data_IF_468299619008
#
_entry.id   IF_468299619008
#
_cell.length_a   1.000
_cell.length_b   1.000
_cell.length_c   1.000
_cell.angle_alpha   90.00
_cell.angle_beta   90.00
_cell.angle_gamma   90.00
#
_symmetry.space_group_name_H-M   'P 1'
#
loop_
_entity.id
_entity.type
_entity.pdbx_description
1 polymer ?
#
# COMPACT_ATOMS: atom_id res chain seq x y z
N UNK A 1 0.47 -40.63 -14.22
CA UNK A 1 0.38 -40.50 -12.97
C UNK A 1 1.70 -40.71 -12.64
N UNK A 2 2.51 -40.25 -12.03
CA UNK A 2 3.85 -40.41 -11.13
C UNK A 2 3.88 -39.56 -9.95
N UNK A 3 3.27 -40.41 -8.94
CA UNK A 3 3.55 -39.88 -7.45
C UNK A 3 5.06 -39.92 -6.93
N UNK A 4 5.65 -38.89 -7.08
CA UNK A 4 7.03 -38.80 -6.34
C UNK A 4 6.95 -38.51 -4.78
N UNK A 5 6.80 -39.51 -3.77
CA UNK A 5 7.02 -39.64 -2.70
C UNK A 5 8.76 -39.04 -2.05
N UNK A 6 8.87 -38.22 -1.84
CA UNK A 6 10.25 -37.37 -1.29
C UNK A 6 10.26 -38.10 0.52
N UNK A 7 10.30 -39.06 0.98
CA UNK A 7 10.12 -38.91 2.36
C UNK A 7 12.16 -38.73 2.54
N UNK A 8 12.14 -37.17 3.42
CA UNK A 8 13.16 -36.42 3.98
C UNK A 8 13.00 -37.48 5.60
N UNK A 9 13.87 -37.51 5.65
CA UNK A 9 14.46 -38.71 7.16
C UNK A 9 15.69 -37.49 7.61
N UNK A 10 15.31 -36.49 8.53
CA UNK A 10 16.10 -35.77 9.19
C UNK A 10 15.34 -35.22 10.76
N UNK A 11 16.08 -35.42 11.44
CA UNK A 11 16.13 -35.25 12.91
C UNK A 11 15.44 -33.65 13.64
N UNK A 12 14.51 -33.72 13.94
CA UNK A 12 14.14 -32.90 14.82
C UNK A 12 14.65 -31.23 15.16
N UNK A 13 13.54 -30.56 14.42
CA UNK A 13 13.39 -29.41 14.54
C UNK A 13 11.82 -29.36 13.89
N UNK A 14 10.78 -28.90 14.55
CA UNK A 14 9.74 -28.87 14.52
C UNK A 14 9.04 -27.97 13.49
N UNK A 15 9.58 -28.42 12.19
CA UNK A 15 8.81 -27.72 11.02
C UNK A 15 7.62 -27.72 11.43
N UNK A 16 6.54 -26.62 11.40
CA UNK A 16 5.66 -26.77 10.78
C UNK A 16 5.25 -26.62 9.27
N UNK A 17 4.81 -28.04 8.96
CA UNK A 17 4.38 -28.19 7.34
C UNK A 17 3.30 -27.44 7.06
N UNK A 18 3.32 -26.15 7.00
CA UNK A 18 2.16 -25.59 5.82
C UNK A 18 1.62 -25.82 4.82
N UNK A 19 0.72 -26.50 4.97
CA UNK A 19 0.26 -26.84 3.53
C UNK A 19 -0.73 -25.26 3.03
N UNK A 20 0.34 -24.77 1.99
CA UNK A 20 -0.37 -23.50 1.03
C UNK A 20 -1.27 -23.80 0.07
N UNK A 21 -2.79 -23.70 0.75
CA UNK A 21 -3.71 -23.47 -0.38
C UNK A 21 -3.43 -22.59 -0.93
N UNK A 22 -4.03 -23.23 -1.96
CA UNK A 22 -3.49 -22.22 -3.63
C UNK A 22 -4.36 -21.48 -3.83
N UNK A 23 -3.67 -20.23 -4.29
CA UNK A 23 -4.54 -18.65 -4.61
C UNK A 23 -5.51 -18.75 -5.13
N UNK A 24 -6.65 -18.11 -3.88
CA UNK A 24 -7.63 -17.91 -4.89
C UNK A 24 -7.44 -17.68 -6.63
N UNK A 25 -9.02 -16.95 -7.04
CA UNK A 25 -8.36 -16.76 -8.84
C UNK A 25 -7.89 -15.48 -8.63
N UNK A 26 -8.07 -14.35 -8.23
CA UNK A 26 -7.98 -13.24 -8.01
C UNK A 26 -6.49 -13.23 -6.76
N UNK A 27 -6.50 -13.59 -6.48
CA UNK A 27 -5.30 -13.45 -5.11
C UNK A 27 -3.77 -13.13 -6.35
N UNK A 28 -3.06 -12.22 -5.88
CA UNK A 28 -2.22 -11.25 -5.94
C UNK A 28 -0.97 -12.17 -4.98
N UNK A 29 -1.35 -12.27 -3.55
CA UNK A 29 -0.45 -12.41 -2.64
C UNK A 29 -0.83 -12.96 -1.44
N UNK A 30 -0.09 -13.46 -0.40
CA UNK A 30 -0.95 -13.60 0.88
C UNK A 30 0.14 -13.62 1.48
N UNK A 31 -0.23 -12.77 3.53
CA UNK A 31 0.55 -12.85 4.58
C UNK A 31 -0.57 -13.23 5.66
N UNK A 32 0.23 -14.59 5.93
CA UNK A 32 -0.65 -15.08 7.01
C UNK A 32 -1.92 -15.51 6.73
N UNK A 33 -2.86 -14.90 7.52
CA UNK A 33 -4.61 -15.47 6.57
C UNK A 33 -4.72 -14.07 5.87
N UNK A 34 -4.35 -13.35 5.73
CA UNK A 34 -4.67 -11.91 4.69
C UNK A 34 -4.23 -11.82 3.27
N UNK A 35 -5.04 -12.17 2.23
CA UNK A 35 -4.93 -11.79 0.91
C UNK A 35 -4.84 -10.74 0.31
N UNK A 36 -4.39 -10.33 -0.56
CA UNK A 36 -4.15 -8.58 -1.57
C UNK A 36 -5.17 -9.76 -2.56
N UNK A 37 -5.85 -8.84 -3.22
CA UNK A 37 -6.53 -9.29 -4.50
C UNK A 37 -6.55 -8.19 -5.67
N UNK A 38 -6.37 -8.75 -7.04
CA UNK A 38 -6.72 -8.28 -7.82
C UNK A 38 -7.33 -6.54 -7.82
N UNK A 39 -8.32 -6.41 -7.66
CA UNK A 39 -9.68 -5.22 -7.42
C UNK A 39 -8.75 -4.73 -6.68
N UNK A 40 -8.11 -4.70 -5.39
CA UNK A 40 -7.64 -4.06 -4.19
C UNK A 40 -6.36 -3.49 -5.14
N UNK A 41 -5.74 -4.18 -5.86
CA UNK A 41 -4.77 -3.75 -6.41
C UNK A 41 -4.75 -2.54 -6.80
N UNK A 42 -5.72 -2.62 -7.66
CA UNK A 42 -6.24 -2.31 -9.10
C UNK A 42 -6.82 -0.73 -8.23
N UNK A 43 -7.76 -0.78 -7.27
CA UNK A 43 -7.47 0.04 -6.28
C UNK A 43 -6.47 1.56 -6.27
N UNK A 44 -5.91 1.11 -5.65
CA UNK A 44 -4.54 1.33 -5.36
C UNK A 44 -3.22 1.68 -6.14
N UNK A 45 -3.70 1.36 -7.42
CA UNK A 45 -2.75 1.48 -8.33
C UNK A 45 -3.37 2.98 -9.19
N UNK A 46 -4.32 2.89 -9.07
CA UNK A 46 -5.59 3.43 -9.98
C UNK A 46 -5.28 5.02 -8.75
N UNK A 47 -5.64 4.86 -7.89
CA UNK A 47 -5.49 5.98 -6.65
C UNK A 47 -3.90 6.43 -6.66
N UNK A 48 -2.55 6.29 -6.91
CA UNK A 48 -1.37 6.50 -7.45
C UNK A 48 -1.20 7.27 -8.66
N UNK A 49 -2.13 6.42 -9.72
CA UNK A 49 -1.91 7.07 -10.63
C UNK A 49 -2.68 8.21 -11.03
N UNK A 50 -3.49 8.54 -10.37
CA UNK A 50 -4.37 9.83 -10.78
C UNK A 50 -3.53 10.98 -9.75
N UNK A 51 -3.47 10.77 -8.30
CA UNK A 51 -2.23 11.16 -7.37
C UNK A 51 -0.88 12.06 -8.60
N UNK A 52 0.17 11.12 -9.19
CA UNK A 52 1.36 11.47 -9.95
C UNK A 52 0.56 12.23 -11.21
N UNK A 53 -0.19 12.06 -11.84
CA UNK A 53 -1.21 12.92 -13.19
C UNK A 53 -1.34 14.07 -12.65
N UNK A 54 -2.10 14.20 -11.47
CA UNK A 54 -2.60 15.72 -10.26
C UNK A 54 -1.47 16.22 -10.44
N UNK A 55 -0.53 16.13 -10.54
CA UNK A 55 0.96 17.09 -9.65
C UNK A 55 1.89 16.98 -11.02
N UNK A 56 1.98 16.21 -12.33
CA UNK A 56 3.19 15.94 -13.09
C UNK A 56 2.09 16.04 -14.28
N UNK A 57 1.20 15.65 -14.56
CA UNK A 57 0.37 15.53 -15.81
C UNK A 57 1.08 14.23 -16.56
N UNK A 58 -0.17 14.06 -17.18
CA UNK A 58 0.36 12.29 -18.35
C UNK A 58 1.40 11.89 -18.41
N UNK A 59 1.52 12.78 -18.56
CA UNK A 59 3.40 12.78 -19.21
C UNK A 59 4.35 12.49 -18.85
N UNK A 60 4.22 12.37 -17.60
CA UNK A 60 5.03 10.92 -16.65
C UNK A 60 5.43 10.10 -16.98
N UNK A 61 4.41 9.21 -17.47
CA UNK A 61 4.71 7.55 -17.45
C UNK A 61 5.95 7.19 -18.68
N UNK A 62 5.84 8.40 -19.37
CA UNK A 62 6.72 8.38 -20.78
C UNK A 62 7.98 8.72 -19.63
N UNK A 63 8.33 9.02 -18.87
CA UNK A 63 9.98 8.47 -18.21
C UNK A 63 10.11 7.46 -17.93
N UNK A 64 11.78 7.12 -17.93
CA UNK A 64 12.39 5.97 -17.63
C UNK A 64 13.20 6.10 -17.06
N UNK A 65 13.43 6.02 -15.74
CA UNK A 65 15.28 5.90 -15.10
C UNK A 65 15.56 4.47 -15.08
N UNK A 66 16.86 4.45 -15.30
CA UNK A 66 17.94 3.07 -15.19
C UNK A 66 17.32 2.33 -16.46
N UNK A 67 17.30 1.27 -16.29
CA UNK A 67 16.33 -0.06 -17.08
C UNK A 67 14.92 -0.14 -17.01
N UNK A 68 14.25 0.81 -16.28
CA UNK A 68 12.99 0.74 -15.86
C UNK A 68 12.15 1.89 -16.36
N UNK A 69 10.51 1.56 -16.52
CA UNK A 69 9.54 3.05 -16.22
C UNK A 69 9.04 2.91 -15.07
N UNK A 70 8.33 4.53 -14.84
CA UNK A 70 8.03 4.79 -13.99
C UNK A 70 6.76 4.39 -13.32
N UNK A 71 6.19 3.54 -14.54
CA UNK A 71 4.86 2.90 -14.57
C UNK A 71 5.23 1.93 -13.86
N UNK A 72 6.36 0.81 -14.08
CA UNK A 72 6.88 -0.50 -13.51
C UNK A 72 7.38 -0.12 -12.15
N UNK A 73 8.12 0.74 -12.04
CA UNK A 73 8.43 1.47 -10.45
C UNK A 73 6.92 1.81 -9.60
N UNK A 74 6.35 2.40 -9.81
CA UNK A 74 4.66 2.78 -9.18
C UNK A 74 4.02 1.59 -9.25
N UNK A 75 3.93 0.38 -10.33
CA UNK A 75 3.49 -0.99 -9.55
C UNK A 75 3.94 -1.60 -8.59
N UNK A 76 5.37 -1.53 -8.41
CA UNK A 76 6.23 -2.67 -7.29
C UNK A 76 6.27 -1.49 -6.14
N UNK A 77 6.24 -0.07 -6.30
CA UNK A 77 5.44 0.68 -4.97
C UNK A 77 4.63 0.23 -4.24
N UNK A 78 3.44 0.54 -5.19
CA UNK A 78 1.94 -0.13 -4.75
C UNK A 78 1.72 -1.85 -4.13
N UNK A 79 2.75 -2.37 -4.37
CA UNK A 79 2.49 -3.96 -4.08
C UNK A 79 3.18 -4.13 -2.71
N UNK A 80 4.05 -3.04 -2.59
CA UNK A 80 5.15 -2.91 -1.30
C UNK A 80 4.42 -2.23 -0.94
N UNK A 81 3.46 -1.07 -0.50
CA UNK A 81 2.84 -0.32 -0.27
C UNK A 81 1.35 -1.21 0.61
N UNK A 82 0.96 -1.73 -0.06
CA UNK A 82 -0.22 -2.74 0.18
C UNK A 82 0.48 -4.51 1.29
N UNK A 83 1.45 -4.65 1.13
CA UNK A 83 2.12 -5.34 1.52
C UNK A 83 2.32 -4.93 3.09
N UNK A 84 3.03 -4.01 3.02
CA UNK A 84 3.45 -3.37 4.22
C UNK A 84 2.24 -2.96 5.51
N UNK A 85 0.41 -2.21 4.57
CA UNK A 85 -0.09 -2.00 5.14
C UNK A 85 -1.19 -3.29 5.67
N UNK A 86 -1.18 -4.63 5.03
CA UNK A 86 -1.47 -5.52 4.89
C UNK A 86 -0.63 -6.19 6.79
N UNK A 87 0.52 -6.09 6.93
CA UNK A 87 1.10 -6.71 7.60
C UNK A 87 1.14 -6.04 8.92
N UNK A 88 1.00 -4.67 9.07
CA UNK A 88 0.20 -4.10 10.32
C UNK A 88 -0.64 -4.31 10.34
N UNK A 89 -1.91 -4.49 9.32
CA UNK A 89 -2.99 -5.00 9.79
C UNK A 89 -3.04 -6.43 10.85
N UNK A 90 -2.59 -7.12 10.20
CA UNK A 90 -2.53 -8.47 10.80
C UNK A 90 -1.11 -8.45 12.02
N UNK A 91 -0.64 -7.56 12.67
CA UNK A 91 -0.17 -7.16 13.77
C UNK A 91 -1.04 -6.68 14.66
N UNK A 92 -2.17 -5.80 13.96
CA UNK A 92 -3.30 -5.02 14.67
C UNK A 92 -4.28 -6.37 15.04
N UNK A 93 -4.63 -6.96 14.16
CA UNK A 93 -5.42 -8.36 14.53
C UNK A 93 -4.51 -8.99 15.73
N UNK A 94 -3.14 -9.19 15.71
CA UNK A 94 -2.68 -10.13 16.86
C UNK A 94 -2.61 -9.33 18.49
N UNK A 95 -2.56 -8.02 18.48
CA UNK A 95 -3.19 -7.18 18.98
C UNK A 95 -4.12 -6.70 19.71
N UNK A 96 -5.57 -7.44 19.19
CA UNK A 96 -6.68 -7.50 19.26
C UNK A 96 -6.57 -5.69 19.65
N UNK A 97 -6.35 -4.92 18.53
CA UNK A 97 -6.86 -3.44 18.06
C UNK A 97 -8.17 -3.43 17.67
N UNK A 98 -8.79 -2.53 18.43
CA UNK A 98 -10.11 -2.70 17.36
C UNK A 98 -10.44 -0.74 17.81
N UNK A 99 -11.98 -0.83 16.44
CA UNK A 99 -12.52 0.51 16.56
C UNK A 99 -13.73 0.81 17.12
N UNK A 100 -13.92 2.45 17.54
CA UNK A 100 -14.81 2.17 18.06
C UNK A 100 -15.82 3.04 17.43
N UNK A 101 -17.00 2.86 18.02
CA UNK A 101 -18.48 2.93 16.93
C UNK A 101 -18.23 4.36 16.11
N UNK A 102 -17.95 5.17 16.56
CA UNK A 102 -17.76 6.53 16.00
C UNK A 102 -16.75 6.57 14.88
N UNK A 103 -15.84 5.34 15.06
CA UNK A 103 -14.86 5.37 14.49
C UNK A 103 -15.17 4.74 12.76
N UNK A 104 -15.85 3.49 13.32
CA UNK A 104 -16.48 2.64 12.29
C UNK A 104 -17.54 3.19 11.66
N UNK A 105 -18.48 4.22 11.65
CA UNK A 105 -19.32 5.11 11.35
C UNK A 105 -18.70 6.08 10.10
N UNK A 106 -17.37 6.75 10.92
CA UNK A 106 -16.68 7.75 9.89
C UNK A 106 -16.47 6.69 8.61
N UNK A 107 -15.98 5.28 8.95
CA UNK A 107 -14.96 4.85 7.87
C UNK A 107 -16.13 4.36 6.54
N UNK A 108 -17.46 4.09 7.15
CA UNK A 108 -18.53 3.57 6.23
C UNK A 108 -19.08 5.11 5.63
N UNK A 109 -19.45 5.61 5.90
CA UNK A 109 -19.36 7.20 5.53
C UNK A 109 -18.67 7.40 4.29
N UNK A 110 -17.13 7.21 4.87
CA UNK A 110 -16.37 7.43 4.09
C UNK A 110 -16.14 6.59 2.62
N UNK A 111 -15.90 4.74 3.16
CA UNK A 111 -16.54 4.46 2.02
C UNK A 111 -17.60 4.42 1.28
N UNK A 112 -18.53 5.32 1.27
CA UNK A 112 -19.82 5.06 0.43
C UNK A 112 -19.23 6.38 -0.33
N UNK A 113 -18.80 7.43 0.45
CA UNK A 113 -18.84 8.40 -0.47
C UNK A 113 -17.39 8.53 -1.69
N UNK A 114 -16.38 7.35 -1.54
CA UNK A 114 -15.91 7.35 -2.09
C UNK A 114 -16.20 6.53 -3.68
N UNK A 115 -17.10 5.20 -3.11
CA UNK A 115 -17.72 4.58 -4.29
C UNK A 115 -18.38 5.41 -4.97
N UNK A 116 -19.65 6.32 -4.36
CA UNK A 116 -20.18 7.51 -5.28
C UNK A 116 -19.02 8.64 -6.72
N UNK A 117 -17.92 8.41 -5.88
CA UNK A 117 -17.61 9.45 -6.47
C UNK A 117 -16.77 8.49 -8.02
N UNK A 118 -16.95 7.49 -8.19
CA UNK A 118 -16.25 6.79 -9.00
C UNK A 118 -17.68 6.61 -10.39
N UNK A 119 -16.84 6.19 -11.53
CA UNK A 119 -17.79 6.34 -12.99
C UNK A 119 -18.17 4.43 -12.52
N UNK A 120 -19.27 4.40 -13.56
CA UNK A 120 -19.81 2.50 -13.14
C UNK A 120 -18.13 1.96 -14.25
N UNK A 121 -17.81 3.10 -15.17
CA UNK A 121 -16.75 2.23 -15.92
C UNK A 121 -15.75 2.10 -14.81
N UNK A 122 -15.37 3.08 -14.38
CA UNK A 122 -13.82 2.54 -13.22
C UNK A 122 -14.60 1.30 -12.33
N UNK A 123 -15.07 1.48 -11.46
CA UNK A 123 -15.97 0.52 -10.48
C UNK A 123 -15.90 -1.01 -11.56
N UNK A 124 -16.57 -0.90 -12.65
CA UNK A 124 -16.17 -2.28 -13.68
C UNK A 124 -14.89 -2.36 -13.85
N UNK A 125 -13.81 -1.53 -14.67
CA UNK A 125 -12.72 -2.07 -14.92
C UNK A 125 -11.76 -2.43 -13.44
N UNK A 126 -12.17 -1.78 -12.60
CA UNK A 126 -11.49 -2.22 -11.18
C UNK A 126 -12.00 -3.50 -10.63
N UNK A 127 -13.05 -3.97 -10.70
CA UNK A 127 -13.85 -5.16 -9.98
C UNK A 127 -14.45 -4.80 -8.77
N UNK A 128 -14.15 -3.77 -8.02
CA UNK A 128 -14.72 -3.34 -6.73
C UNK A 128 -15.95 -3.20 -6.78
N UNK A 129 -16.15 -3.13 -4.79
CA UNK A 129 -17.71 -3.15 -4.73
C UNK A 129 -17.42 -2.19 -3.58
N UNK A 130 -18.58 -1.24 -3.15
CA UNK A 130 -18.12 -0.67 -1.68
C UNK A 130 -18.29 -1.02 -0.56
N UNK A 131 -18.46 -2.23 -0.22
CA UNK A 131 -17.96 -3.46 1.05
C UNK A 131 -16.65 -3.93 1.04
N UNK A 132 -15.57 -3.62 -0.42
CA UNK A 132 -14.37 -3.82 -0.67
C UNK A 132 -14.11 -2.49 -0.41
N UNK A 133 -14.57 -1.60 -0.33
CA UNK A 133 -13.81 -0.15 -0.36
C UNK A 133 -13.97 -0.22 1.40
N UNK A 134 -14.68 -0.24 1.76
CA UNK A 134 -14.68 -0.27 3.88
C UNK A 134 -14.27 -1.40 4.00
N UNK A 135 -14.20 -2.35 3.85
CA UNK A 135 -13.04 -3.34 4.20
C UNK A 135 -11.82 -2.75 4.58
N UNK A 136 -10.98 -2.43 3.00
CA UNK A 136 -9.82 -1.67 2.85
C UNK A 136 -9.91 -0.56 4.11
N UNK A 137 -10.43 0.63 3.72
CA UNK A 137 -10.35 1.28 4.47
C UNK A 137 -10.88 1.52 6.49
N UNK A 138 -11.12 0.11 7.24
CA UNK A 138 -11.20 -0.47 8.14
C UNK A 138 -9.66 -1.23 8.51
N UNK A 139 -9.28 -1.99 7.44
CA UNK A 139 -8.02 -2.42 7.26
C UNK A 139 -6.63 -1.88 7.58
N UNK A 140 -7.01 -0.55 6.72
CA UNK A 140 -5.89 0.51 6.98
C UNK A 140 -6.74 1.41 8.15
N UNK A 141 -7.33 1.78 8.56
CA UNK A 141 -7.65 2.27 9.71
C UNK A 141 -6.95 1.49 11.03
N UNK A 142 -6.97 0.07 11.35
CA UNK A 142 -6.68 -0.94 12.43
C UNK A 142 -4.79 -0.48 12.03
N UNK A 143 -4.45 -0.74 10.82
CA UNK A 143 -2.96 -0.94 10.66
C UNK A 143 -2.24 0.11 10.77
N UNK A 144 -3.14 1.68 10.57
CA UNK A 144 -2.39 2.96 11.06
C UNK A 144 -2.92 2.90 12.93
N UNK A 145 -3.79 2.69 13.74
CA UNK A 145 -3.82 2.14 14.94
C UNK A 145 -2.85 1.42 16.08
N UNK A 146 -1.98 0.47 15.32
CA UNK A 146 -1.33 -0.14 15.82
C UNK A 146 -0.22 0.41 15.59
N UNK A 147 0.38 1.25 14.51
CA UNK A 147 1.12 1.83 14.16
C UNK A 147 1.64 2.82 15.13
N UNK A 148 0.98 3.93 15.27
CA UNK A 148 0.34 5.27 16.40
C UNK A 148 0.67 4.45 17.88
N UNK A 149 -0.02 3.05 18.18
CA UNK A 149 0.81 2.42 19.33
C UNK A 149 1.79 2.31 19.56
N UNK A 150 2.21 1.49 18.31
CA UNK A 150 3.58 1.11 18.39
C UNK A 150 5.13 2.67 18.41
N UNK A 151 4.69 3.71 18.00
CA UNK A 151 5.60 4.71 17.73
C UNK A 151 5.26 5.31 19.26
N UNK A 152 3.91 5.42 20.13
CA UNK A 152 4.28 5.99 21.32
C UNK A 152 4.43 5.47 22.18
N UNK A 153 5.12 3.68 22.00
CA UNK A 153 6.01 3.28 22.88
C UNK A 153 7.22 3.81 22.58
N UNK A 154 7.65 3.99 21.89
CA UNK A 154 9.25 4.34 20.90
C UNK A 154 9.53 5.72 21.70
N UNK A 155 9.88 6.04 23.21
CA UNK A 155 10.50 6.76 23.90
C UNK A 155 11.95 7.11 23.17
N UNK A 156 12.30 8.24 22.40
CA UNK A 156 13.58 8.31 21.63
C UNK A 156 14.41 8.55 22.52
N UNK A 157 14.61 8.08 23.25
CA UNK A 157 15.79 9.39 24.23
C UNK A 157 17.28 8.85 23.13
N UNK A 158 16.75 10.44 22.74
CA UNK A 158 17.49 10.82 21.55
C UNK A 158 19.06 11.13 22.35
N UNK A 159 20.20 10.88 22.24
CA UNK A 159 20.94 11.43 23.07
C UNK A 159 21.65 12.77 22.49
N UNK A 160 22.05 14.32 23.61
CA UNK A 160 22.31 15.44 22.84
C UNK A 160 23.51 14.84 21.76
N UNK A 161 23.92 14.18 22.12
CA UNK A 161 25.22 14.19 20.62
C UNK A 161 24.38 13.59 19.43
N UNK A 162 23.12 12.47 19.25
CA UNK A 162 22.34 12.40 18.33
C UNK A 162 21.64 13.48 17.54
N UNK A 163 20.95 13.81 18.71
CA UNK A 163 20.03 15.12 18.34
C UNK A 163 21.08 16.29 17.43
N UNK A 164 22.06 16.36 17.41
CA UNK A 164 23.13 17.36 16.86
C UNK A 164 23.21 16.91 15.70
N UNK A 165 23.00 15.82 14.46
CA UNK A 165 23.28 14.99 13.43
C UNK A 165 21.84 15.00 12.90
N UNK A 166 21.59 16.59 12.73
CA UNK A 166 20.41 16.72 11.27
C UNK A 166 21.00 16.10 10.01
N UNK A 167 20.32 15.33 9.23
CA UNK A 167 20.59 14.90 8.21
C UNK A 167 19.52 15.94 7.41
N UNK A 168 19.44 16.79 6.84
CA UNK A 168 18.31 17.47 5.69
C UNK A 168 18.70 17.11 4.52
N UNK A 169 17.89 16.06 4.32
CA UNK A 169 17.56 15.90 2.64
C UNK A 169 16.80 17.33 2.00
N UNK A 170 17.34 18.54 1.50
CA UNK A 170 16.56 19.24 1.03
C UNK A 170 16.57 19.11 -0.37
N UNK A 171 15.28 18.95 -1.07
CA UNK A 171 14.63 18.56 -2.68
C UNK A 171 14.48 20.04 -2.57
N UNK A 172 15.20 20.70 -3.63
CA UNK A 172 15.78 22.06 -4.12
C UNK A 172 14.81 22.11 -5.59
N UNK A 173 13.61 22.19 -5.32
CA UNK A 173 12.91 22.71 -6.82
C UNK A 173 13.11 23.85 -7.27
N UNK A 174 13.65 23.73 -8.53
CA UNK A 174 14.12 24.99 -8.82
C UNK A 174 12.30 24.91 -9.92
N UNK A 175 12.00 25.55 -9.86
CA UNK A 175 10.54 26.16 -10.49
C UNK A 175 11.06 27.14 -11.49
N UNK A 176 11.34 26.28 -13.09
CA UNK A 176 11.59 26.94 -14.45
C UNK A 176 10.43 27.90 -14.43
N UNK A 177 10.84 29.51 -13.77
CA UNK A 177 10.22 30.58 -14.37
C UNK A 177 10.37 30.55 -15.53
N UNK A 178 9.33 30.19 -16.52
CA UNK A 178 9.42 30.96 -17.90
C UNK A 178 10.05 32.03 -18.59
N UNK A 179 10.70 32.60 -18.66
CA UNK A 179 11.40 33.82 -19.27
C UNK A 179 10.36 34.72 -20.15
N UNK A 180 9.86 35.79 -19.83
CA UNK A 180 8.70 36.32 -20.19
C UNK A 180 9.64 36.61 -21.56
N UNK A 181 9.12 36.47 -23.09
CA UNK A 181 9.60 36.45 -24.41
C UNK A 181 10.11 38.15 -24.76
N UNK A 182 11.62 37.63 -25.55
CA UNK A 182 12.37 39.01 -26.00
C UNK A 182 11.43 38.44 -27.06
N UNK A 183 10.40 39.77 -27.27
CA UNK A 183 10.59 40.06 -28.81
C UNK A 183 11.70 41.13 -29.46
N UNK A 184 11.64 40.27 -30.97
CA UNK A 184 12.84 41.11 -31.73
C UNK A 184 12.28 42.75 -31.23
N UNK A 185 13.70 43.39 -31.79
CA UNK A 185 13.69 44.57 -32.72
C UNK A 185 15.20 43.88 -33.41
#
# INVERSE_FOLDING_TARGET
LSLCCLCSCGKDSGGKVVFTTAFGEDELFRIGEISCTMPEYMLYLTNMQNEYEDVFGTQIWELTYEDTTLQENVKDIALAQIAQMKSMYLLAKEKEVTLQAGEEERLALAAQEYYNSLSQTEIEAMGISQDMILQLYTEYALAQKVYEMIVSQVNPEISDDEARTVIVEQIVLKSCQKSPDRRYQ
#
